data_IF_989081803706
#
_entry.id   IF_989081803706
#
_cell.length_a   1.000
_cell.length_b   1.000
_cell.length_c   1.000
_cell.angle_alpha   90.00
_cell.angle_beta   90.00
_cell.angle_gamma   90.00
#
_symmetry.space_group_name_H-M   'P 1'
#
loop_
_entity.id
_entity.type
_entity.pdbx_description
1 polymer ?
#
# COMPACT_ATOMS: atom_id res chain seq x y z
N UNK A 1 -9.67 -12.23 5.71
CA UNK A 1 -9.97 -11.95 4.15
C UNK A 1 -10.30 -13.27 3.58
N UNK A 2 -11.36 -13.11 2.22
CA UNK A 2 -12.19 -14.16 1.70
C UNK A 2 -11.64 -14.33 0.00
N UNK A 3 -10.85 -13.44 -0.20
CA UNK A 3 -10.35 -13.25 -1.79
C UNK A 3 -9.81 -14.51 -2.26
N UNK A 4 -9.14 -15.24 -1.59
CA UNK A 4 -8.41 -16.68 -2.40
C UNK A 4 -9.68 -18.00 -2.43
N UNK A 5 -9.88 -17.84 -1.33
CA UNK A 5 -11.51 -18.84 -1.37
C UNK A 5 -12.45 -18.81 -2.42
N UNK A 6 -13.03 -17.67 -2.25
CA UNK A 6 -14.35 -17.00 -3.19
C UNK A 6 -13.53 -16.96 -4.79
N UNK A 7 -12.53 -16.58 -5.10
CA UNK A 7 -12.05 -16.31 -6.38
C UNK A 7 -11.79 -17.46 -7.11
N UNK A 8 -11.46 -18.60 -6.00
CA UNK A 8 -10.78 -20.25 -6.42
C UNK A 8 -12.21 -20.82 -6.66
N UNK A 9 -13.58 -20.89 -5.95
CA UNK A 9 -14.99 -20.73 -5.98
C UNK A 9 -15.33 -20.50 -7.64
N UNK A 10 -15.20 -19.28 -8.17
CA UNK A 10 -15.60 -18.60 -9.16
C UNK A 10 -14.77 -19.63 -10.34
N UNK A 11 -13.88 -19.22 -10.15
CA UNK A 11 -13.36 -20.29 -11.51
C UNK A 11 -13.43 -21.50 -11.63
N UNK A 12 -13.67 -22.89 -10.29
CA UNK A 12 -14.28 -23.60 -10.48
C UNK A 12 -15.57 -23.75 -10.84
N UNK A 13 -16.46 -23.02 -10.87
CA UNK A 13 -17.11 -23.12 -11.27
C UNK A 13 -17.75 -22.50 -13.21
N UNK A 14 -16.51 -21.71 -13.88
CA UNK A 14 -16.37 -22.17 -15.34
C UNK A 14 -15.77 -20.30 -15.38
N UNK A 15 -15.32 -19.80 -14.21
CA UNK A 15 -14.77 -18.72 -14.16
C UNK A 15 -15.61 -17.41 -14.89
N UNK A 16 -15.91 -15.94 -14.39
CA UNK A 16 -16.24 -14.49 -14.60
C UNK A 16 -15.08 -13.59 -14.37
N UNK A 17 -15.45 -12.55 -15.83
CA UNK A 17 -14.33 -11.39 -15.68
C UNK A 17 -14.41 -10.80 -13.82
N UNK A 18 -13.30 -10.88 -13.56
CA UNK A 18 -13.33 -10.62 -12.08
C UNK A 18 -12.68 -8.81 -11.44
N UNK A 19 -13.10 -8.85 -10.36
CA UNK A 19 -12.09 -7.33 -9.72
C UNK A 19 -12.51 -7.54 -8.57
N UNK A 20 -11.20 -7.91 -8.21
CA UNK A 20 -10.64 -8.42 -6.68
C UNK A 20 -10.35 -6.95 -5.67
N UNK A 21 -10.82 -7.24 -4.73
CA UNK A 21 -10.46 -5.56 -4.14
C UNK A 21 -8.89 -6.08 -3.34
N UNK A 22 -8.36 -5.00 -3.20
CA UNK A 22 -6.66 -5.03 -2.50
C UNK A 22 -7.02 -5.62 -1.07
N UNK A 23 -6.19 -5.88 -0.27
CA UNK A 23 -5.10 -6.80 -1.12
C UNK A 23 -5.42 -8.32 -2.06
N UNK A 24 -4.63 -8.71 -3.13
CA UNK A 24 -4.72 -10.02 -3.80
C UNK A 24 -5.65 -10.45 -2.71
N UNK A 25 -5.01 -11.52 -2.28
CA UNK A 25 -4.73 -12.64 -0.72
C UNK A 25 -4.37 -11.78 0.40
N UNK A 26 -4.36 -13.26 1.44
CA UNK A 26 -3.48 -12.81 2.76
C UNK A 26 -1.88 -13.24 2.62
N UNK A 27 -1.35 -14.35 1.76
CA UNK A 27 -0.17 -14.61 1.37
C UNK A 27 0.26 -14.29 0.13
N UNK A 28 1.65 -14.47 -0.11
CA UNK A 28 2.17 -14.92 -1.35
C UNK A 28 1.53 -15.46 -2.02
N UNK A 29 1.69 -17.00 -1.50
CA UNK A 29 1.58 -18.58 -1.28
C UNK A 29 -0.02 -18.05 -2.39
N UNK A 30 -0.76 -17.80 -1.80
CA UNK A 30 -2.77 -17.95 -1.81
C UNK A 30 -2.28 -16.81 -3.41
N UNK A 31 -2.01 -16.15 -3.14
CA UNK A 31 -1.79 -15.40 -4.46
C UNK A 31 -1.01 -15.93 -5.62
N UNK A 32 0.14 -16.36 -5.77
CA UNK A 32 0.47 -17.32 -6.92
C UNK A 32 -0.12 -18.67 -6.90
N UNK A 33 -1.04 -19.44 -6.01
CA UNK A 33 -1.57 -20.07 -6.75
C UNK A 33 -3.15 -19.52 -7.03
N UNK A 34 -3.30 -18.92 -7.10
CA UNK A 34 -4.70 -17.64 -7.57
C UNK A 34 -4.30 -17.20 -9.12
N UNK A 35 -2.87 -17.03 -9.17
CA UNK A 35 -2.65 -16.58 -10.62
C UNK A 35 -2.17 -17.48 -11.53
N UNK A 36 -2.21 -18.67 -10.95
CA UNK A 36 -1.58 -20.32 -11.77
C UNK A 36 -2.85 -20.71 -12.02
N UNK A 37 -4.19 -20.36 -11.68
CA UNK A 37 -5.62 -20.80 -11.77
C UNK A 37 -6.30 -20.11 -12.64
N UNK A 38 -6.31 -18.56 -12.99
CA UNK A 38 -6.52 -18.03 -13.90
C UNK A 38 -6.10 -18.27 -15.22
N UNK A 39 -7.27 -18.80 -15.92
CA UNK A 39 -6.96 -18.77 -17.47
C UNK A 39 -6.65 -17.58 -18.57
N UNK A 40 -5.75 -18.03 -19.37
CA UNK A 40 -5.26 -17.17 -20.09
C UNK A 40 -6.02 -15.89 -20.30
N UNK A 41 -7.28 -16.28 -21.12
CA UNK A 41 -8.66 -15.99 -21.54
C UNK A 41 -9.32 -14.90 -20.60
N UNK A 42 -9.29 -15.43 -18.96
CA UNK A 42 -10.01 -14.78 -18.22
C UNK A 42 -9.41 -13.14 -18.02
N UNK A 43 -10.24 -12.29 -17.88
CA UNK A 43 -10.17 -11.03 -17.31
C UNK A 43 -9.93 -10.90 -16.13
N UNK A 44 -8.68 -11.16 -14.77
CA UNK A 44 -9.39 -10.79 -13.36
C UNK A 44 -8.33 -9.15 -13.08
N UNK A 45 -8.86 -8.70 -12.75
CA UNK A 45 -7.95 -7.08 -12.15
C UNK A 45 -8.36 -7.34 -10.45
N UNK A 46 -7.02 -6.19 -10.04
CA UNK A 46 -7.27 -6.10 -8.60
C UNK A 46 -7.47 -4.51 -8.80
N UNK A 47 -8.39 -4.26 -7.36
CA UNK A 47 -8.50 -3.15 -6.86
C UNK A 47 -7.88 -1.76 -6.54
N UNK A 48 -6.52 -1.90 -7.42
CA UNK A 48 -5.66 -0.84 -7.39
C UNK A 48 -6.30 0.85 -8.16
N UNK A 49 -7.00 0.91 -7.63
CA UNK A 49 -7.53 2.56 -8.07
C UNK A 49 -7.08 3.66 -8.39
N UNK A 50 -6.10 3.74 -7.56
CA UNK A 50 -4.75 5.29 -7.18
C UNK A 50 -4.19 4.69 -9.05
N UNK A 51 -3.84 3.98 -9.28
CA UNK A 51 -3.27 3.26 -10.30
C UNK A 51 -3.75 4.77 -11.67
N UNK A 52 -5.09 4.72 -11.52
CA UNK A 52 -5.99 5.44 -12.24
C UNK A 52 -6.14 6.90 -12.34
N UNK A 53 -5.79 7.11 -10.62
CA UNK A 53 -5.60 9.28 -10.16
C UNK A 53 -4.91 9.65 -11.71
N UNK A 54 -5.29 10.58 -12.29
CA UNK A 54 -4.74 11.22 -13.41
C UNK A 54 -3.77 12.12 -13.15
N UNK A 55 -3.06 12.05 -11.69
CA UNK A 55 -2.02 12.70 -11.01
C UNK A 55 -1.19 12.13 -11.12
N UNK A 56 -0.99 10.87 -11.11
CA UNK A 56 0.11 9.86 -11.20
C UNK A 56 0.51 10.03 -12.59
N UNK A 57 -0.14 9.99 -13.75
CA UNK A 57 0.31 10.11 -14.94
C UNK A 57 1.12 11.00 -15.20
N UNK A 58 0.60 12.89 -14.83
CA UNK A 58 1.31 13.78 -14.64
C UNK A 58 2.36 13.54 -13.67
N UNK A 59 2.95 13.16 -12.78
CA UNK A 59 3.63 12.74 -11.81
C UNK A 59 5.29 12.06 -12.73
N UNK A 60 4.54 10.73 -13.38
CA UNK A 60 5.35 9.87 -14.23
C UNK A 60 5.85 10.67 -15.33
N UNK A 61 5.63 11.60 -15.48
CA UNK A 61 5.74 12.51 -17.32
C UNK A 61 6.63 13.86 -16.51
N UNK A 62 6.56 14.29 -15.57
CA UNK A 62 7.37 15.43 -14.75
C UNK A 62 8.74 14.84 -14.20
N UNK A 63 8.86 13.77 -13.57
CA UNK A 63 9.86 12.89 -12.49
C UNK A 63 11.01 12.85 -13.88
N UNK A 64 12.04 13.19 -13.49
CA UNK A 64 13.33 13.31 -14.18
C UNK A 64 14.51 13.50 -13.24
N UNK A 65 14.99 11.84 -13.18
CA UNK A 65 16.21 12.04 -12.46
C UNK A 65 16.12 12.58 -10.76
N UNK A 66 15.01 12.47 -9.84
CA UNK A 66 14.61 13.13 -8.34
C UNK A 66 15.75 12.21 -7.51
N UNK A 67 16.46 13.26 -6.93
CA UNK A 67 17.14 12.97 -5.84
C UNK A 67 16.76 12.33 -4.90
N UNK A 68 15.33 12.64 -4.40
CA UNK A 68 14.86 11.43 -3.75
C UNK A 68 12.95 11.67 -3.67
N UNK A 69 12.18 10.72 -3.35
CA UNK A 69 11.07 10.50 -3.82
C UNK A 69 10.11 10.53 -1.77
N UNK A 70 9.32 10.93 -1.40
CA UNK A 70 8.55 10.81 -0.25
C UNK A 70 6.93 10.84 -0.53
N UNK A 71 6.57 9.85 -0.37
CA UNK A 71 5.10 9.32 -0.07
C UNK A 71 4.64 9.50 0.80
N UNK A 72 3.21 10.74 1.42
CA UNK A 72 2.76 10.16 2.71
C UNK A 72 1.64 10.10 2.67
N UNK A 73 0.99 9.54 3.14
CA UNK A 73 -0.50 8.92 3.25
C UNK A 73 -0.85 8.86 4.49
N UNK A 74 -1.79 9.51 4.83
CA UNK A 74 -2.77 10.14 5.98
C UNK A 74 -3.97 9.70 6.39
N UNK A 75 -4.40 9.08 7.13
CA UNK A 75 -5.95 8.56 7.00
C UNK A 75 -6.51 9.11 8.49
N UNK A 76 -7.55 9.36 9.02
CA UNK A 76 -8.40 9.98 9.59
C UNK A 76 -8.32 8.24 10.30
N UNK A 77 -7.94 7.92 11.38
CA UNK A 77 -8.45 6.58 12.04
C UNK A 77 -9.98 6.22 12.09
N UNK A 78 -10.48 5.74 10.87
CA UNK A 78 -11.55 5.39 10.92
C UNK A 78 -11.86 4.69 12.33
N UNK A 79 -13.20 5.10 12.47
CA UNK A 79 -14.01 3.87 14.00
C UNK A 79 -13.67 2.64 13.36
N UNK A 80 -13.56 2.53 12.54
CA UNK A 80 -13.90 0.79 11.95
C UNK A 80 -11.79 0.07 12.72
N UNK A 81 -12.45 -0.62 13.96
CA UNK A 81 -11.48 -1.64 14.40
C UNK A 81 -11.35 -2.30 13.19
N UNK A 82 -10.21 -2.20 12.25
CA UNK A 82 -10.18 -3.25 11.31
C UNK A 82 -8.72 -4.03 11.33
N UNK A 83 -9.00 -5.43 11.53
CA UNK A 83 -7.63 -6.09 11.77
C UNK A 83 -6.53 -6.09 10.22
N UNK A 84 -6.73 -4.71 9.74
CA UNK A 84 -5.84 -4.72 8.90
C UNK A 84 -4.50 -3.21 9.38
N UNK A 85 -3.23 -3.99 8.84
CA UNK A 85 -2.06 -3.11 9.25
C UNK A 85 -1.95 -1.69 8.29
N UNK A 86 -1.38 -0.78 9.12
CA UNK A 86 -1.17 0.41 8.15
C UNK A 86 -0.53 0.13 7.05
N UNK A 87 -0.02 -0.74 6.52
CA UNK A 87 0.82 -1.28 5.80
C UNK A 87 -0.51 -1.83 4.67
N UNK A 88 -1.09 -2.92 5.06
CA UNK A 88 -2.11 -3.35 4.10
C UNK A 88 -3.31 -2.39 3.54
N UNK A 89 -3.28 -1.48 4.30
CA UNK A 89 -4.69 -0.57 4.40
C UNK A 89 -4.53 0.77 3.52
N UNK A 90 -3.63 1.68 3.79
CA UNK A 90 -2.87 2.89 3.85
C UNK A 90 -1.52 2.67 2.51
N UNK A 91 -0.68 1.85 2.90
CA UNK A 91 1.02 1.93 2.73
C UNK A 91 1.21 1.67 0.98
N UNK A 92 0.07 0.42 1.26
CA UNK A 92 -0.09 -0.45 -0.48
C UNK A 92 -0.28 0.43 -1.40
N UNK A 93 -1.01 0.92 -1.34
CA UNK A 93 -1.38 2.39 -2.91
C UNK A 93 -0.17 2.79 -3.03
N UNK A 94 0.52 3.53 -1.92
CA UNK A 94 1.68 4.02 -2.42
C UNK A 94 3.09 3.26 -2.86
N UNK A 95 3.21 1.82 -1.82
CA UNK A 95 3.86 0.78 -2.93
C UNK A 95 3.60 0.31 -4.00
N UNK A 96 2.80 0.42 -4.50
CA UNK A 96 1.62 -0.13 -5.87
C UNK A 96 1.89 0.80 -6.72
N UNK A 97 1.76 2.29 -6.33
CA UNK A 97 1.97 3.18 -7.35
C UNK A 97 3.56 3.07 -7.83
N UNK A 98 3.97 3.56 -6.54
CA UNK A 98 5.73 3.53 -6.55
C UNK A 98 6.03 2.48 -7.43
N UNK A 99 6.12 1.25 -7.38
CA UNK A 99 6.44 -0.40 -7.82
C UNK A 99 6.24 -0.27 -9.35
N UNK A 100 5.36 -0.31 -9.71
CA UNK A 100 3.99 -0.19 -11.04
C UNK A 100 4.07 0.57 -12.04
N UNK A 101 4.50 1.85 -11.17
CA UNK A 101 4.13 3.10 -12.21
C UNK A 101 5.53 3.79 -12.24
N UNK A 102 6.06 4.27 -11.29
CA UNK A 102 6.91 5.59 -11.02
C UNK A 102 8.80 4.97 -10.99
N UNK A 103 8.75 3.65 -10.64
CA UNK A 103 9.80 3.07 -10.40
C UNK A 103 10.00 1.65 -11.21
N UNK A 104 11.06 1.52 -11.38
CA UNK A 104 10.98 0.07 -12.22
C UNK A 104 13.04 -0.80 -11.72
N UNK A 105 12.47 -2.18 -12.05
CA UNK A 105 14.06 -2.85 -11.31
C UNK A 105 14.38 -3.40 -10.22
N UNK A 106 15.45 -3.34 -9.69
CA UNK A 106 15.89 -4.14 -8.59
C UNK A 106 16.04 -2.84 -7.38
N UNK A 107 15.73 -2.88 -6.29
CA UNK A 107 15.85 -2.33 -5.08
C UNK A 107 16.38 -2.80 -3.65
N UNK A 108 16.81 -1.98 -3.00
CA UNK A 108 17.08 -2.54 -1.75
C UNK A 108 15.95 -2.17 -0.72
N UNK A 109 15.53 -2.96 0.42
CA UNK A 109 14.32 -2.21 1.18
C UNK A 109 15.00 -2.37 2.74
N UNK A 110 14.60 -1.11 3.45
CA UNK A 110 14.74 -1.02 4.62
C UNK A 110 13.83 -0.58 4.94
N UNK A 111 13.20 -1.05 6.16
CA UNK A 111 11.92 -0.70 6.97
C UNK A 111 11.61 -0.51 8.54
N UNK A 112 10.88 0.00 9.13
CA UNK A 112 10.57 0.02 10.57
C UNK A 112 9.28 0.99 10.98
N UNK A 113 9.00 0.78 12.32
CA UNK A 113 7.77 1.56 12.42
C UNK A 113 7.61 1.08 13.82
N UNK A 114 6.18 1.46 14.54
CA UNK A 114 4.86 0.87 15.48
C UNK A 114 3.87 0.74 14.87
N UNK A 115 2.90 0.09 15.64
CA UNK A 115 1.59 0.20 15.43
C UNK A 115 0.80 1.42 14.86
N UNK A 116 1.63 2.37 15.48
CA UNK A 116 0.92 4.23 14.76
C UNK A 116 1.97 4.41 13.23
N UNK A 117 2.98 3.94 12.93
CA UNK A 117 3.25 5.21 12.42
C UNK A 117 4.49 3.46 11.47
N UNK A 118 4.51 3.39 10.08
CA UNK A 118 4.98 2.52 9.00
C UNK A 118 6.68 3.21 8.18
N UNK A 119 7.61 3.33 7.82
CA UNK A 119 8.21 3.34 7.06
C UNK A 119 8.73 2.33 6.41
N UNK A 120 8.82 2.46 4.85
CA UNK A 120 9.45 1.91 3.86
C UNK A 120 10.22 2.75 3.59
N UNK A 121 11.99 2.32 3.12
CA UNK A 121 12.66 3.32 2.31
C UNK A 121 13.65 1.92 0.99
N UNK A 122 12.82 2.51 0.39
CA UNK A 122 13.22 2.00 -1.31
C UNK A 122 14.13 2.55 -1.71
N UNK A 123 15.26 2.07 -2.35
CA UNK A 123 16.63 2.47 -2.86
C UNK A 123 16.74 2.04 -4.31
N UNK A 124 16.20 2.21 -4.88
CA UNK A 124 16.38 1.79 -6.82
C UNK A 124 17.73 3.02 -7.38
N UNK A 125 18.77 2.24 -7.75
CA UNK A 125 20.12 2.17 -7.91
C UNK A 125 20.01 3.20 -6.78
N UNK A 126 20.30 4.59 -7.25
CA UNK A 126 21.00 5.45 -6.60
C UNK A 126 19.70 6.58 -5.68
N UNK A 127 18.12 6.41 -6.02
CA UNK A 127 17.02 7.11 -5.69
C UNK A 127 16.58 6.50 -4.57
N UNK A 128 16.63 7.14 -3.15
CA UNK A 128 15.69 6.96 -2.34
C UNK A 128 14.29 7.44 -2.53
N UNK A 129 13.31 6.20 -2.14
CA UNK A 129 11.87 6.40 -2.41
C UNK A 129 11.33 6.05 -0.87
N UNK A 130 10.63 7.00 -0.10
CA UNK A 130 10.02 6.51 1.09
C UNK A 130 8.70 6.97 1.47
N UNK A 131 7.85 5.40 1.18
CA UNK A 131 6.44 5.72 1.65
C UNK A 131 6.45 5.87 3.32
N UNK A 132 5.70 6.51 3.45
CA UNK A 132 5.32 6.79 4.77
C UNK A 132 3.59 6.37 4.91
N UNK A 133 3.26 5.60 6.15
CA UNK A 133 1.71 5.42 6.50
C UNK A 133 1.58 5.80 8.14
N UNK A 134 0.58 7.03 7.95
CA UNK A 134 0.79 7.42 9.94
C UNK A 134 -1.47 7.30 9.47
N UNK A 135 -1.74 6.65 10.66
CA UNK A 135 -3.35 7.03 10.89
C UNK A 135 -3.25 8.29 11.06
N UNK A 136 -4.13 9.17 10.90
CA UNK A 136 -4.44 10.35 11.70
C UNK A 136 -4.73 10.17 12.94
N UNK A 137 -4.79 10.38 13.95
CA UNK A 137 -5.13 10.53 15.88
C UNK A 137 -5.47 11.32 15.53
N UNK A 138 -7.74 11.57 15.28
CA UNK A 138 -8.15 12.29 16.04
C UNK A 138 -7.89 12.96 17.12
N UNK A 139 -7.83 14.43 16.98
CA UNK A 139 -7.23 15.21 17.92
C UNK A 139 -8.05 15.47 18.80
N UNK A 140 -7.97 13.98 20.39
CA UNK A 140 -8.56 14.61 21.48
C UNK A 140 -7.97 15.83 22.07
N UNK A 141 -8.85 17.05 21.68
CA UNK A 141 -8.72 18.13 22.89
C UNK A 141 -7.50 18.94 22.64
N UNK A 142 -7.05 19.94 22.13
CA UNK A 142 -5.76 20.47 22.13
C UNK A 142 -4.93 21.02 23.06
N UNK A 143 -5.72 20.86 24.48
CA UNK A 143 -5.54 21.09 25.97
C UNK A 143 -4.82 20.93 26.79
N UNK A 144 -4.18 19.40 26.30
CA UNK A 144 -3.49 19.01 26.85
C UNK A 144 -1.82 18.43 26.74
N UNK A 145 -1.35 18.96 25.61
CA UNK A 145 -0.29 18.85 24.87
C UNK A 145 1.25 19.74 25.15
N UNK A 146 1.38 20.61 26.09
CA UNK A 146 2.53 20.95 27.28
C UNK A 146 2.51 20.46 28.34
N UNK A 147 3.01 19.80 28.43
CA UNK A 147 4.50 18.91 29.54
C UNK A 147 5.14 18.44 28.69
N UNK A 148 5.84 19.71 28.77
CA UNK A 148 7.34 19.57 28.59
C UNK A 148 8.26 18.77 30.17
N UNK A 149 8.50 17.40 29.81
CA UNK A 149 9.70 17.24 30.72
C UNK A 149 10.47 17.10 30.48
N UNK A 150 11.61 17.99 30.87
CA UNK A 150 12.99 18.39 31.10
C UNK A 150 13.32 17.48 32.27
N UNK A 151 14.01 16.47 32.29
CA UNK A 151 14.23 15.87 33.30
C UNK A 151 15.78 16.43 33.57
N UNK A 152 15.98 17.76 34.50
CA UNK A 152 17.11 17.87 35.27
C UNK A 152 17.81 16.92 36.55
N UNK A 153 18.79 16.48 36.73
CA UNK A 153 19.25 15.85 37.62
C UNK A 153 19.28 14.39 37.80
#
# INVERSE_FOLDING_TARGET
MFHYAVTSEVLNEGGVAMLIEKPVCVTVEESQMLINAIPEDLTVGVGYIERFNPIIGEIQRIMDAPLYVEMKRHNPASGRITDASIVEDLMIHDIDIMRHVLFNGGYSLHCGGTKNVCFALFTYRTIPVLPLGEPEVLEEDPLHLYRTGGDDD
#
